data_IF_077107324326
#
_entry.id   IF_077107324326
#
_cell.length_a   1.000
_cell.length_b   1.000
_cell.length_c   1.000
_cell.angle_alpha   90.00
_cell.angle_beta   90.00
_cell.angle_gamma   90.00
#
_symmetry.space_group_name_H-M   'P 1'
#
loop_
_entity.id
_entity.type
_entity.pdbx_description
1 polymer ?
#
# COMPACT_ATOMS: atom_id res chain seq x y z
N UNK A 1 1.95 -2.27 17.48
CA UNK A 1 1.01 -1.70 15.75
C UNK A 1 0.33 -2.80 15.38
N UNK A 2 -0.84 -3.66 16.08
CA UNK A 2 -1.50 -4.50 15.21
C UNK A 2 -2.27 -3.98 15.09
N UNK A 3 -3.41 -2.86 15.76
CA UNK A 3 -4.63 -2.22 15.51
C UNK A 3 -4.56 -1.31 13.90
N UNK A 4 -3.19 -0.66 13.90
CA UNK A 4 -3.13 0.24 12.89
C UNK A 4 -2.83 -0.66 11.61
N UNK A 5 -1.86 -1.99 11.74
CA UNK A 5 -2.19 -2.82 10.43
C UNK A 5 -3.45 -3.29 10.29
N UNK A 6 -3.92 -3.61 10.87
CA UNK A 6 -5.57 -4.19 10.80
C UNK A 6 -6.43 -3.08 10.40
N UNK A 7 -6.21 -2.02 10.87
CA UNK A 7 -6.90 -0.71 9.86
C UNK A 7 -6.69 -0.93 8.40
N UNK A 8 -5.24 -0.44 8.33
CA UNK A 8 -4.77 -0.25 7.08
C UNK A 8 -4.77 -1.49 5.80
N UNK A 9 -4.87 -2.75 6.73
CA UNK A 9 -5.55 -4.32 5.96
C UNK A 9 -7.14 -3.61 5.23
N UNK A 10 -7.53 -3.75 6.03
CA UNK A 10 -9.41 -2.87 5.79
C UNK A 10 -9.36 -2.07 4.88
N UNK A 11 -8.91 -1.08 4.80
CA UNK A 11 -8.48 -0.19 4.43
C UNK A 11 -8.49 -0.21 3.08
N UNK A 12 -7.05 -1.05 2.68
CA UNK A 12 -6.86 -1.29 1.54
C UNK A 12 -7.57 -2.41 0.54
N UNK A 13 -8.60 -3.03 1.28
CA UNK A 13 -9.27 -4.18 0.73
C UNK A 13 -10.62 -3.17 0.17
N UNK A 14 -11.22 -2.44 1.00
CA UNK A 14 -12.07 -1.38 0.65
C UNK A 14 -11.31 -0.86 -0.58
N UNK A 15 -10.06 -0.22 -1.23
CA UNK A 15 -9.82 0.69 -1.94
C UNK A 15 -9.85 -0.15 -2.96
N UNK A 16 -9.47 -1.83 -3.12
CA UNK A 16 -9.68 -2.43 -4.08
C UNK A 16 -11.11 -2.46 -4.60
N UNK A 17 -12.44 -2.77 -3.60
CA UNK A 17 -13.99 -2.78 -4.07
C UNK A 17 -13.95 -1.50 -4.37
N UNK A 18 -13.47 0.09 -4.43
CA UNK A 18 -13.71 0.79 -4.95
C UNK A 18 -13.41 1.13 -6.18
N UNK A 19 -12.04 0.07 -7.20
CA UNK A 19 -11.91 -0.07 -8.68
C UNK A 19 -12.65 -1.04 -9.02
N UNK A 20 -14.30 -1.42 -8.42
CA UNK A 20 -14.56 -2.61 -8.97
C UNK A 20 -14.98 -2.46 -10.52
N UNK A 21 -15.17 -0.88 -10.56
CA UNK A 21 -15.99 -0.32 -11.59
C UNK A 21 -15.19 0.41 -12.85
N UNK A 22 -13.47 -0.11 -12.58
CA UNK A 22 -12.90 1.05 -13.73
C UNK A 22 -12.33 0.22 -14.06
N UNK A 23 -11.87 0.38 -15.81
CA UNK A 23 -11.80 -0.27 -16.59
C UNK A 23 -10.26 -1.23 -16.20
N UNK A 24 -9.43 -0.35 -15.77
CA UNK A 24 -7.67 -0.52 -14.84
C UNK A 24 -7.83 -1.38 -13.76
N UNK A 25 -9.49 -1.19 -12.82
CA UNK A 25 -9.79 -1.92 -11.92
C UNK A 25 -8.95 -3.11 -11.27
N UNK A 26 -9.14 -4.18 -12.38
CA UNK A 26 -8.32 -5.70 -12.20
C UNK A 26 -6.34 -4.92 -11.62
N UNK A 27 -5.31 -4.25 -11.97
CA UNK A 27 -4.64 -3.47 -12.02
C UNK A 27 -4.33 -3.13 -10.29
N UNK A 28 -5.27 -1.99 -10.27
CA UNK A 28 -5.22 -1.16 -8.85
C UNK A 28 -5.16 -2.10 -7.83
N UNK A 29 -6.41 -3.41 -8.31
CA UNK A 29 -6.67 -4.14 -6.81
C UNK A 29 -5.43 -5.51 -7.04
N UNK A 30 -4.96 -5.76 -7.95
CA UNK A 30 -3.47 -6.73 -6.94
C UNK A 30 -2.38 -5.04 -6.69
N UNK A 31 -2.39 -4.04 -7.00
CA UNK A 31 -1.44 -3.20 -6.58
C UNK A 31 -1.75 -3.12 -5.21
N UNK A 32 -3.17 -3.04 -4.50
CA UNK A 32 -3.60 -2.74 -3.53
C UNK A 32 -3.91 -3.62 -2.20
N UNK A 33 -3.55 -5.19 -3.07
CA UNK A 33 -3.80 -6.58 -2.75
C UNK A 33 -2.14 -6.70 -1.72
N UNK A 34 -0.97 -6.19 -2.63
CA UNK A 34 0.21 -6.30 -2.02
C UNK A 34 0.22 -5.39 -0.46
N UNK A 35 0.02 -4.49 0.32
CA UNK A 35 0.27 -3.39 0.89
C UNK A 35 -1.34 -4.11 1.93
N UNK A 36 -2.47 -4.71 1.48
CA UNK A 36 -3.26 -5.63 2.25
C UNK A 36 -3.00 -6.53 2.89
N UNK A 37 -1.88 -7.49 2.21
CA UNK A 37 -1.59 -8.67 2.57
C UNK A 37 -0.28 -8.35 3.68
N UNK A 38 0.29 -7.91 3.33
CA UNK A 38 1.81 -7.43 4.21
C UNK A 38 1.13 -6.75 5.77
N UNK A 39 -0.25 -5.68 5.73
CA UNK A 39 -0.78 -5.36 6.54
C UNK A 39 -1.35 -6.50 7.20
N UNK A 40 -2.18 -7.39 6.76
CA UNK A 40 -3.01 -8.27 7.22
C UNK A 40 -1.65 -9.39 8.06
N UNK A 41 -0.78 -10.11 7.59
CA UNK A 41 0.44 -10.82 7.74
C UNK A 41 1.03 -10.18 9.24
N UNK A 42 1.54 -8.64 8.97
CA UNK A 42 2.27 -8.18 10.17
C UNK A 42 1.46 -8.02 11.16
N UNK A 43 -0.10 -7.90 11.31
CA UNK A 43 -1.77 -7.87 12.49
C UNK A 43 -1.32 -9.56 12.84
N UNK A 44 -1.55 -10.43 11.86
CA UNK A 44 -2.22 -11.53 12.98
C UNK A 44 -1.32 -12.89 12.57
N UNK A 45 0.01 -12.71 11.64
CA UNK A 45 0.90 -13.85 11.29
C UNK A 45 2.52 -12.72 11.58
N UNK A 46 2.44 -12.08 12.64
CA UNK A 46 3.93 -11.23 12.48
C UNK A 46 5.26 -12.52 12.90
N UNK A 47 5.23 -13.01 14.12
CA UNK A 47 6.13 -14.70 13.73
C UNK A 47 6.66 -15.12 12.82
N UNK A 48 5.51 -15.39 11.73
CA UNK A 48 5.99 -16.04 10.56
C UNK A 48 6.91 -15.49 9.51
N UNK A 49 6.32 -14.27 9.17
CA UNK A 49 7.55 -12.76 8.10
C UNK A 49 8.20 -12.32 8.72
N UNK A 50 8.54 -12.95 9.94
CA UNK A 50 10.23 -12.26 10.42
C UNK A 50 11.47 -13.16 10.10
N UNK A 51 10.89 -13.85 9.06
CA UNK A 51 12.07 -14.47 8.43
C UNK A 51 13.00 -13.76 7.27
N UNK A 52 14.25 -14.44 7.03
CA UNK A 52 15.20 -13.19 6.02
C UNK A 52 14.20 -13.28 4.78
N UNK A 53 13.73 -14.25 4.32
CA UNK A 53 12.86 -14.62 3.12
C UNK A 53 11.73 -13.62 3.07
N UNK A 54 10.96 -13.55 4.12
CA UNK A 54 9.62 -12.76 3.95
C UNK A 54 10.38 -11.26 4.20
N UNK A 55 11.25 -10.89 4.75
CA UNK A 55 11.85 -9.84 5.00
C UNK A 55 12.09 -9.49 3.65
N UNK A 56 13.09 -10.31 2.92
CA UNK A 56 13.48 -9.72 1.83
C UNK A 56 12.27 -9.33 0.70
N UNK A 57 11.53 -10.10 0.86
CA UNK A 57 10.15 -9.99 -0.40
C UNK A 57 9.28 -8.81 0.18
N UNK A 58 9.04 -8.70 1.59
CA UNK A 58 8.80 -7.20 1.77
C UNK A 58 9.86 -6.15 1.39
N UNK A 59 10.90 -6.27 1.28
CA UNK A 59 11.82 -4.98 1.09
C UNK A 59 11.77 -5.02 -0.56
N UNK A 60 11.75 -6.06 -1.64
CA UNK A 60 11.17 -5.70 -2.93
C UNK A 60 9.38 -5.22 -3.11
N UNK A 61 9.09 -5.50 -2.51
CA UNK A 61 7.83 -5.12 -2.43
C UNK A 61 7.65 -3.53 -2.14
N UNK A 62 8.18 -2.85 -1.08
CA UNK A 62 8.39 -1.82 -0.50
C UNK A 62 9.15 -0.98 -1.88
N UNK A 63 10.35 -1.51 -2.36
CA UNK A 63 11.08 -0.73 -3.38
C UNK A 63 10.59 -0.57 -4.54
N UNK A 64 9.48 -1.84 -4.97
CA UNK A 64 8.81 -1.59 -6.25
C UNK A 64 7.73 -0.67 -5.94
N UNK A 65 6.99 -0.98 -4.81
CA UNK A 65 5.75 0.66 -4.27
C UNK A 65 6.30 1.73 -4.49
N UNK A 66 7.67 1.92 -3.95
CA UNK A 66 8.32 3.58 -4.36
C UNK A 66 8.78 3.66 -5.86
N UNK A 67 9.23 2.48 -6.63
CA UNK A 67 9.44 2.91 -7.69
C UNK A 67 8.33 3.07 -8.56
N UNK A 68 6.87 3.03 -8.71
CA UNK A 68 5.75 3.26 -9.27
C UNK A 68 5.23 4.12 -8.50
N UNK A 69 5.42 5.05 -7.34
CA UNK A 69 5.30 6.27 -6.50
C UNK A 69 5.63 7.15 -7.32
N UNK A 70 6.67 7.18 -8.09
CA UNK A 70 7.71 7.77 -8.53
C UNK A 70 7.17 7.95 -10.07
N UNK A 71 6.83 6.91 -10.60
CA UNK A 71 6.26 6.45 -12.33
C UNK A 71 4.77 7.32 -12.29
N UNK A 72 3.80 7.11 -11.27
CA UNK A 72 2.49 7.81 -10.85
C UNK A 72 2.53 8.75 -10.47
N UNK A 73 3.77 9.40 -10.58
CA UNK A 73 3.80 10.82 -9.54
C UNK A 73 3.14 11.62 -10.30
N UNK A 74 1.73 12.56 -9.66
CA UNK A 74 0.79 13.27 -10.44
C UNK A 74 1.68 14.98 -10.87
N UNK A 75 1.23 15.18 -12.23
CA UNK A 75 1.72 16.35 -12.56
C UNK A 75 0.73 17.20 -12.75
N UNK A 76 -0.58 17.19 -12.50
CA UNK A 76 -1.48 18.10 -12.43
C UNK A 76 -0.96 19.20 -10.88
N UNK A 77 -1.09 20.29 -11.27
CA UNK A 77 -1.18 21.33 -9.88
C UNK A 77 -2.50 21.26 -8.77
N UNK A 78 -1.79 20.82 -7.84
CA UNK A 78 -2.62 20.95 -6.44
C UNK A 78 -3.29 19.42 -6.32
N UNK A 79 -2.96 18.67 -7.18
CA UNK A 79 -3.16 16.96 -7.16
C UNK A 79 -3.83 16.28 -5.90
N UNK A 80 -3.90 17.31 -4.75
CA UNK A 80 -3.93 16.93 -3.14
C UNK A 80 -5.43 17.59 -2.49
N UNK A 81 -6.11 18.67 -4.11
CA UNK A 81 -7.60 18.85 -3.59
C UNK A 81 -8.51 17.74 -3.97
N UNK A 82 -9.76 18.10 -3.21
CA UNK A 82 -10.63 17.36 -3.22
C UNK A 82 -11.26 17.10 -4.84
N UNK A 83 -11.55 18.37 -5.24
CA UNK A 83 -12.33 18.60 -6.55
C UNK A 83 -11.26 17.72 -7.47
N UNK A 84 -9.71 18.22 -7.24
CA UNK A 84 -9.19 17.69 -8.63
C UNK A 84 -8.92 16.21 -8.48
N UNK A 85 -8.08 15.74 -7.34
CA UNK A 85 -8.12 14.32 -6.83
C UNK A 85 -9.20 13.24 -7.81
N UNK A 86 -10.75 13.58 -7.71
CA UNK A 86 -11.87 13.13 -7.53
C UNK A 86 -11.80 12.93 -9.35
N UNK A 87 -11.51 13.95 -10.55
CA UNK A 87 -11.70 14.21 -11.26
C UNK A 87 -10.74 14.06 -12.09
N UNK A 88 -9.35 13.80 -11.54
CA UNK A 88 -8.42 13.80 -12.68
C UNK A 88 -7.67 12.19 -12.21
N UNK A 89 -7.76 11.02 -13.51
CA UNK A 89 -7.05 10.02 -12.90
C UNK A 89 -5.67 9.95 -12.54
N UNK A 90 -4.80 10.67 -13.43
CA UNK A 90 -3.90 10.26 -13.05
C UNK A 90 -3.08 10.87 -11.43
N UNK A 91 -4.15 11.92 -10.80
CA UNK A 91 -3.79 12.49 -9.51
C UNK A 91 -4.76 11.55 -8.73
N UNK A 92 -5.72 10.72 -9.01
CA UNK A 92 -6.39 9.47 -8.28
C UNK A 92 -4.72 8.26 -7.78
N UNK A 93 -4.75 8.13 -8.87
CA UNK A 93 -3.58 6.84 -9.35
C UNK A 93 -2.58 7.27 -8.56
N UNK A 94 -1.88 8.37 -8.60
CA UNK A 94 -0.70 8.76 -7.91
C UNK A 94 -1.26 8.98 -6.04
N UNK A 95 -2.13 9.06 -6.04
CA UNK A 95 -2.06 9.71 -4.38
C UNK A 95 -2.75 8.14 -3.82
N UNK A 96 -3.52 7.22 -4.78
CA UNK A 96 -3.45 5.66 -4.34
C UNK A 96 -2.32 5.15 -4.27
N UNK A 97 -0.97 5.02 -4.92
CA UNK A 97 0.45 4.58 -4.94
C UNK A 97 0.86 5.58 -3.50
N UNK A 98 0.90 6.65 -3.05
CA UNK A 98 1.47 7.08 -2.21
C UNK A 98 1.23 6.40 -1.14
N UNK A 99 -0.28 6.12 -1.18
CA UNK A 99 -0.80 5.42 -0.04
C UNK A 99 -0.95 4.09 0.28
N UNK A 100 -0.59 3.37 -1.04
CA UNK A 100 0.14 2.28 -1.33
C UNK A 100 1.47 1.78 -0.11
N UNK A 101 2.10 2.77 -0.52
CA UNK A 101 3.36 2.73 -0.30
C UNK A 101 3.40 3.32 1.40
N UNK A 102 2.69 4.12 1.81
CA UNK A 102 2.54 4.27 3.21
C UNK A 102 2.40 2.87 3.79
N UNK A 103 1.30 2.28 3.40
CA UNK A 103 0.82 1.32 4.18
C UNK A 103 2.06 -0.09 4.40
N UNK A 104 2.57 0.04 3.32
CA UNK A 104 3.74 -1.11 2.89
C UNK A 104 5.17 -0.81 4.12
N UNK A 105 5.82 0.78 4.05
CA UNK A 105 6.77 1.39 5.15
C UNK A 105 6.01 1.13 6.70
N UNK A 106 4.45 0.95 7.40
CA UNK A 106 4.41 0.80 8.56
C UNK A 106 4.09 -0.64 9.03
N UNK A 107 4.20 -1.53 7.85
CA UNK A 107 4.12 -3.24 8.25
C UNK A 107 5.71 -3.61 8.40
N UNK A 108 6.26 -2.72 7.00
CA UNK A 108 7.94 -2.93 7.31
C UNK A 108 9.08 -2.15 8.52
N UNK A 109 8.00 -1.26 9.12
CA UNK A 109 8.57 -1.24 10.25
C UNK A 109 8.10 -1.73 11.68
N UNK A 110 6.96 -2.34 11.23
CA UNK A 110 6.30 -3.29 12.50
C UNK A 110 7.32 -4.85 12.12
N UNK A 111 7.46 -5.21 11.14
CA UNK A 111 8.25 -6.51 11.05
C UNK A 111 9.58 -6.39 11.39
N UNK A 112 10.13 -5.50 11.12
CA UNK A 112 11.66 -5.46 11.31
C UNK A 112 11.75 -4.40 12.45
N UNK A 113 10.82 -4.09 13.61
CA UNK A 113 11.70 -3.31 14.69
C UNK A 113 10.90 -4.03 15.56
N UNK A 114 10.32 -5.35 15.49
CA UNK A 114 9.95 -6.45 16.40
C UNK A 114 11.25 -7.29 16.14
N UNK A 115 12.69 -7.19 15.73
CA UNK A 115 14.12 -8.09 15.66
C UNK A 115 14.59 -7.52 17.42
N UNK A 116 14.05 -6.32 18.00
CA UNK A 116 14.83 -5.64 18.79
C UNK A 116 14.49 -5.96 20.44
N UNK A 117 14.45 -7.47 20.45
CA UNK A 117 13.84 -8.20 21.86
C UNK A 117 14.60 -9.65 21.95
#
# INVERSE_FOLDING_TARGET
MKYLNILFCVMMILFIGVQYNDPDGPMWAAIYAVPAIWAGLAAFRLKQVQTSRARALLGVSVFGALALTVYYWPTTPNFWVKEIYWETETAREGMGMMIATFVLLVAAATIWSARRK
#
